data_IF_400589824602
#
_entry.id   IF_400589824602
#
_cell.length_a   1.000
_cell.length_b   1.000
_cell.length_c   1.000
_cell.angle_alpha   90.00
_cell.angle_beta   90.00
_cell.angle_gamma   90.00
#
_symmetry.space_group_name_H-M   'P 1'
#
loop_
_entity.id
_entity.type
_entity.pdbx_description
1 polymer ?
#
# COMPACT_ATOMS: atom_id res chain seq x y z
N UNK A 1 33.78 -28.82 -7.86
CA UNK A 1 33.85 -27.75 -9.13
C UNK A 1 35.39 -27.18 -8.82
N UNK A 2 35.40 -26.65 -7.40
CA UNK A 2 37.02 -25.73 -7.72
C UNK A 2 38.29 -26.76 -7.36
N UNK A 3 37.98 -28.06 -6.87
CA UNK A 3 38.93 -28.55 -6.59
C UNK A 3 39.25 -29.74 -7.51
N UNK A 4 39.08 -29.32 -8.91
CA UNK A 4 39.40 -29.91 -10.21
C UNK A 4 40.66 -29.06 -10.81
N UNK A 5 40.73 -27.77 -10.39
CA UNK A 5 41.99 -26.87 -10.67
C UNK A 5 43.19 -27.25 -10.27
N UNK A 6 44.45 -27.79 -10.57
CA UNK A 6 45.56 -28.50 -10.08
C UNK A 6 46.32 -27.05 -9.18
N UNK A 7 46.17 -25.80 -9.40
CA UNK A 7 47.01 -25.14 -9.13
C UNK A 7 46.65 -24.00 -7.64
N UNK A 8 45.46 -24.49 -6.97
CA UNK A 8 44.90 -23.99 -5.96
C UNK A 8 45.46 -24.28 -4.75
N UNK A 9 45.66 -25.35 -4.63
CA UNK A 9 46.61 -26.02 -3.39
C UNK A 9 48.02 -25.15 -3.43
N UNK A 10 48.44 -24.52 -4.29
CA UNK A 10 49.73 -24.01 -4.23
C UNK A 10 49.62 -22.55 -3.90
N UNK A 11 48.40 -22.31 -4.80
CA UNK A 11 48.15 -20.38 -4.26
C UNK A 11 47.94 -20.32 -3.46
N UNK A 12 46.99 -21.43 -2.34
CA UNK A 12 47.09 -21.10 -1.08
C UNK A 12 48.07 -21.06 -0.16
N UNK A 13 49.22 -22.57 -0.45
CA UNK A 13 50.53 -22.00 0.65
C UNK A 13 51.16 -21.23 0.53
N UNK A 14 51.49 -20.44 -1.30
CA UNK A 14 52.03 -19.18 -1.52
C UNK A 14 51.17 -18.06 -0.62
N UNK A 15 49.76 -17.97 -0.11
CA UNK A 15 49.28 -16.81 0.21
C UNK A 15 48.78 -16.17 -1.03
N UNK A 16 49.32 -16.38 -2.88
CA UNK A 16 48.74 -16.32 -3.76
C UNK A 16 47.04 -16.04 -3.64
N UNK A 17 46.18 -16.51 -3.56
CA UNK A 17 45.39 -17.24 -3.00
C UNK A 17 44.82 -17.09 -1.54
N UNK A 18 43.60 -15.80 -1.41
CA UNK A 18 43.35 -16.16 0.27
C UNK A 18 41.57 -17.35 0.09
N UNK A 19 41.74 -18.09 1.62
CA UNK A 19 40.78 -18.58 1.39
C UNK A 19 39.09 -17.94 1.83
N UNK A 20 39.29 -17.12 1.68
CA UNK A 20 38.22 -15.88 1.74
C UNK A 20 37.72 -15.78 0.39
N UNK A 21 38.91 -15.40 -0.97
CA UNK A 21 38.62 -15.26 -2.23
C UNK A 21 38.25 -16.10 -2.43
N UNK A 22 39.13 -17.53 -2.35
CA UNK A 22 38.16 -18.66 -2.71
C UNK A 22 37.01 -19.34 -2.69
N UNK A 23 36.47 -18.93 -1.39
CA UNK A 23 35.17 -19.12 -0.74
C UNK A 23 34.10 -18.06 -1.54
N UNK A 24 34.24 -16.85 -1.69
CA UNK A 24 33.75 -15.83 -2.63
C UNK A 24 33.45 -16.16 -4.32
N UNK A 25 34.64 -16.65 -4.81
CA UNK A 25 34.36 -17.09 -5.91
C UNK A 25 33.48 -18.53 -5.68
N UNK A 26 33.38 -19.52 -4.94
CA UNK A 26 32.72 -21.07 -4.81
C UNK A 26 31.02 -20.50 -4.58
N UNK A 27 31.21 -19.50 -4.17
CA UNK A 27 29.86 -18.64 -3.44
C UNK A 27 28.88 -18.10 -4.80
N UNK A 28 29.65 -17.63 -5.55
CA UNK A 28 29.18 -16.68 -6.86
C UNK A 28 29.18 -18.15 -7.91
N UNK A 29 29.91 -18.83 -8.27
CA UNK A 29 29.76 -20.06 -8.73
C UNK A 29 28.32 -20.72 -8.94
N UNK A 30 28.22 -21.24 -7.32
CA UNK A 30 27.35 -21.89 -6.98
C UNK A 30 26.09 -20.91 -7.29
N UNK A 31 25.98 -19.38 -7.28
CA UNK A 31 24.48 -18.36 -7.38
C UNK A 31 24.70 -18.89 -8.61
N UNK A 32 25.58 -18.49 -9.83
CA UNK A 32 25.32 -18.45 -10.64
C UNK A 32 24.94 -19.90 -11.47
N UNK A 33 25.21 -21.01 -11.86
CA UNK A 33 24.83 -22.15 -11.86
C UNK A 33 23.24 -22.28 -11.12
N UNK A 34 22.57 -21.59 -10.34
CA UNK A 34 21.05 -21.93 -9.50
C UNK A 34 20.66 -20.93 -10.57
N UNK A 35 21.06 -19.98 -10.93
CA UNK A 35 20.37 -18.60 -12.02
C UNK A 35 20.33 -19.38 -13.25
N UNK A 36 20.68 -20.25 -13.30
CA UNK A 36 20.91 -21.13 -14.43
C UNK A 36 21.93 -20.82 -15.91
N UNK A 37 23.39 -20.03 -15.37
CA UNK A 37 24.53 -19.55 -15.88
C UNK A 37 25.63 -20.80 -15.44
N UNK A 38 25.62 -21.67 -16.05
CA UNK A 38 26.99 -22.84 -16.35
C UNK A 38 27.91 -22.17 -16.30
N UNK A 39 29.41 -21.44 -15.32
CA UNK A 39 30.66 -21.34 -16.44
C UNK A 39 31.41 -22.82 -16.90
N UNK A 40 31.57 -22.70 -18.22
CA UNK A 40 32.90 -23.74 -18.39
C UNK A 40 34.19 -23.62 -17.49
N UNK A 41 34.83 -24.35 -17.57
CA UNK A 41 36.01 -25.09 -16.76
C UNK A 41 37.00 -23.81 -17.21
N UNK A 42 37.48 -23.56 -18.48
CA UNK A 42 38.30 -22.06 -19.01
C UNK A 42 38.20 -21.06 -18.23
N UNK A 43 36.61 -20.49 -18.31
CA UNK A 43 36.11 -19.32 -17.88
C UNK A 43 36.54 -19.34 -16.27
N UNK A 44 36.05 -20.63 -15.41
CA UNK A 44 36.70 -20.52 -14.09
C UNK A 44 37.74 -20.34 -13.34
N UNK A 45 38.98 -20.66 -14.18
CA UNK A 45 39.90 -20.64 -14.54
C UNK A 45 40.33 -19.40 -14.35
N UNK A 46 40.25 -18.49 -15.50
CA UNK A 46 40.68 -17.20 -15.74
C UNK A 46 40.32 -16.29 -14.60
N UNK A 47 38.99 -16.37 -14.15
CA UNK A 47 38.34 -15.72 -12.90
C UNK A 47 39.05 -16.06 -11.84
N UNK A 48 39.52 -17.55 -11.53
CA UNK A 48 40.59 -17.61 -10.43
C UNK A 48 41.55 -16.92 -10.68
N UNK A 49 42.54 -16.45 -11.90
CA UNK A 49 43.75 -16.19 -11.96
C UNK A 49 43.44 -14.81 -11.28
N UNK A 50 42.50 -14.28 -11.57
CA UNK A 50 42.27 -12.42 -11.58
C UNK A 50 42.27 -12.24 -10.36
N UNK A 51 41.47 -13.00 -9.43
CA UNK A 51 41.26 -13.02 -7.85
C UNK A 51 42.61 -13.20 -7.14
N UNK A 52 44.43 -13.44 -7.35
CA UNK A 52 45.26 -13.87 -7.23
C UNK A 52 45.85 -12.26 -6.96
N UNK A 53 46.56 -12.43 -5.11
CA UNK A 53 47.22 -11.01 -4.67
C UNK A 53 45.97 -9.73 -4.64
N UNK A 54 44.64 -10.30 -4.87
CA UNK A 54 43.78 -9.33 -4.67
C UNK A 54 43.18 -9.07 -3.05
N UNK A 55 43.09 -7.94 -2.84
CA UNK A 55 41.75 -7.73 -1.72
C UNK A 55 40.20 -8.21 -1.68
N UNK A 56 39.81 -8.45 -0.66
CA UNK A 56 38.29 -8.53 -0.47
C UNK A 56 37.91 -7.80 -1.17
N UNK A 57 37.51 -6.08 -0.93
CA UNK A 57 36.71 -5.41 -1.60
C UNK A 57 37.24 -5.39 -3.52
N UNK A 58 38.30 -5.83 -3.82
CA UNK A 58 38.55 -6.40 -5.29
C UNK A 58 38.06 -7.17 -5.95
N UNK A 59 38.54 -8.13 -5.30
CA UNK A 59 37.71 -9.52 -5.45
C UNK A 59 36.38 -9.50 -5.57
N UNK A 60 35.82 -9.21 -4.74
CA UNK A 60 33.77 -8.66 -4.57
C UNK A 60 33.89 -7.84 -5.98
N UNK A 61 34.34 -6.76 -6.02
CA UNK A 61 34.14 -6.28 -7.74
C UNK A 61 34.61 -6.75 -8.77
N UNK A 62 35.43 -7.51 -8.93
CA UNK A 62 35.68 -8.47 -10.58
C UNK A 62 34.85 -9.37 -9.95
N UNK A 63 34.13 -9.75 -9.15
CA UNK A 63 33.20 -11.03 -8.83
C UNK A 63 31.86 -10.44 -9.97
N UNK A 64 31.45 -9.23 -9.30
CA UNK A 64 30.44 -8.22 -9.87
C UNK A 64 30.37 -8.08 -11.22
N UNK A 65 31.60 -7.95 -11.21
CA UNK A 65 31.87 -7.25 -13.04
C UNK A 65 31.91 -8.46 -14.18
N UNK A 66 32.10 -9.83 -13.66
CA UNK A 66 31.39 -10.77 -14.14
C UNK A 66 29.80 -11.60 -13.78
N UNK A 67 29.42 -11.30 -13.19
CA UNK A 67 28.10 -11.66 -12.47
C UNK A 67 26.82 -11.20 -13.71
N UNK A 68 26.34 -12.11 -13.99
CA UNK A 68 25.05 -12.20 -14.87
C UNK A 68 23.89 -11.06 -14.73
N UNK A 69 23.29 -11.53 -13.47
CA UNK A 69 22.91 -10.74 -12.43
C UNK A 69 23.79 -9.40 -11.51
N UNK A 70 23.22 -8.37 -11.54
CA UNK A 70 23.37 -7.38 -10.84
C UNK A 70 22.41 -7.12 -9.85
N UNK A 71 21.90 -8.20 -9.60
CA UNK A 71 21.17 -8.24 -8.53
C UNK A 71 21.50 -8.16 -6.74
N UNK A 72 21.84 -6.90 -6.83
CA UNK A 72 21.86 -6.32 -5.69
C UNK A 72 21.00 -6.98 -4.17
N UNK A 73 20.00 -7.90 -4.75
CA UNK A 73 19.28 -8.28 -3.24
C UNK A 73 20.56 -9.48 -2.79
N UNK A 74 21.61 -8.57 -2.16
CA UNK A 74 22.15 -9.60 -1.01
C UNK A 74 21.36 -9.43 0.54
N UNK A 75 21.04 -10.42 0.72
CA UNK A 75 20.49 -11.05 1.68
C UNK A 75 20.94 -10.06 2.96
N UNK A 76 20.01 -9.17 3.52
CA UNK A 76 19.72 -8.15 4.55
C UNK A 76 20.27 -9.09 5.70
N UNK A 77 21.11 -8.67 6.53
CA UNK A 77 21.90 -9.50 7.42
C UNK A 77 20.85 -8.97 9.00
N UNK A 78 20.24 -9.03 9.93
CA UNK A 78 19.36 -8.51 10.90
C UNK A 78 20.54 -9.51 12.00
N UNK A 79 20.69 -9.01 12.79
CA UNK A 79 21.61 -9.63 14.39
C UNK A 79 20.81 -9.07 15.59
N UNK A 80 20.19 -9.50 16.09
CA UNK A 80 20.02 -8.84 17.47
C UNK A 80 21.62 -9.46 18.39
N UNK A 81 22.06 -8.29 19.02
CA UNK A 81 23.07 -8.15 19.63
C UNK A 81 22.39 -8.20 21.37
N UNK A 82 21.81 -6.98 21.26
CA UNK A 82 20.92 -6.99 22.83
C UNK A 82 19.38 -7.13 22.56
N UNK A 83 18.74 -7.12 23.95
CA UNK A 83 17.20 -7.32 23.93
C UNK A 83 16.70 -5.93 23.31
N UNK A 84 17.39 -4.88 23.34
CA UNK A 84 16.76 -3.41 22.53
C UNK A 84 17.85 -3.15 21.20
N UNK A 85 19.31 -3.67 21.06
CA UNK A 85 19.97 -2.81 20.14
C UNK A 85 20.08 -4.19 18.99
N UNK A 86 19.58 -3.77 18.12
CA UNK A 86 19.29 -4.93 16.87
C UNK A 86 20.98 -3.72 15.47
N UNK A 87 21.71 -5.11 15.17
CA UNK A 87 22.64 -4.73 13.76
C UNK A 87 22.06 -4.97 12.94
N UNK A 88 21.80 -3.96 12.04
CA UNK A 88 21.23 -4.67 10.79
C UNK A 88 22.24 -3.71 9.30
N UNK A 89 22.75 -5.06 8.87
CA UNK A 89 23.47 -5.05 7.34
C UNK A 89 22.98 -4.61 6.25
N UNK A 90 22.48 -3.76 5.50
CA UNK A 90 21.88 -3.45 4.34
C UNK A 90 23.12 -3.20 3.38
N UNK A 91 22.95 -4.01 1.89
CA UNK A 91 23.45 -2.98 0.70
C UNK A 91 22.26 -2.42 -0.23
N UNK A 92 23.18 -1.13 -0.65
CA UNK A 92 22.15 0.08 -1.27
C UNK A 92 22.68 0.35 -1.95
N UNK A 93 21.81 0.34 -2.74
CA UNK A 93 22.03 0.98 -4.39
C UNK A 93 22.83 2.36 -4.40
N UNK A 94 24.05 2.94 -5.07
CA UNK A 94 24.32 4.39 -4.90
C UNK A 94 23.27 5.66 -5.57
N UNK A 95 22.15 5.17 -6.42
CA UNK A 95 21.03 6.14 -6.72
C UNK A 95 19.76 6.26 -5.01
N UNK A 96 20.17 5.05 -4.00
CA UNK A 96 19.44 5.03 -3.23
C UNK A 96 20.37 5.89 -1.45
N UNK A 97 21.53 6.01 -1.82
CA UNK A 97 22.24 6.34 -0.93
C UNK A 97 22.11 7.74 -1.14
N UNK A 98 22.45 8.74 -2.71
CA UNK A 98 22.21 9.66 -2.81
C UNK A 98 20.71 10.26 -2.26
N UNK A 99 19.88 9.47 -2.46
CA UNK A 99 18.44 10.38 -1.73
C UNK A 99 18.67 10.37 -0.31
N UNK A 100 19.32 9.52 0.22
CA UNK A 100 19.41 9.08 2.08
C UNK A 100 19.98 10.25 2.12
N UNK A 101 21.27 10.90 1.56
CA UNK A 101 22.05 12.12 1.93
C UNK A 101 21.25 13.31 1.48
N UNK A 102 20.65 13.40 0.34
CA UNK A 102 19.26 14.23 0.11
C UNK A 102 18.61 14.71 0.91
N UNK A 103 17.98 13.49 1.80
CA UNK A 103 16.82 13.59 2.77
C UNK A 103 17.65 14.24 4.05
N UNK A 104 18.98 13.79 4.39
CA UNK A 104 19.72 13.99 5.68
C UNK A 104 19.80 15.73 5.32
N UNK A 105 20.05 16.18 4.07
CA UNK A 105 20.33 17.76 4.11
C UNK A 105 19.21 18.27 4.50
N UNK A 106 17.68 17.53 3.80
CA UNK A 106 16.58 18.88 3.66
C UNK A 106 16.39 18.63 5.41
N UNK A 107 17.06 17.72 6.50
CA UNK A 107 16.09 17.55 7.81
C UNK A 107 17.35 18.04 8.56
N UNK A 108 18.50 18.71 8.20
CA UNK A 108 19.66 19.34 8.91
C UNK A 108 19.20 20.03 10.48
N UNK A 109 18.11 20.97 9.79
CA UNK A 109 17.39 21.95 10.23
C UNK A 109 16.58 21.06 11.86
N UNK A 110 16.28 20.10 11.53
CA UNK A 110 15.08 19.37 12.39
C UNK A 110 16.16 18.47 13.44
N UNK A 111 16.91 18.10 12.68
CA UNK A 111 17.92 17.10 13.60
C UNK A 111 19.56 17.43 13.19
N UNK A 112 20.17 18.81 14.30
CA UNK A 112 21.91 19.08 13.67
C UNK A 112 22.65 17.00 13.89
N UNK A 113 23.34 17.07 13.01
CA UNK A 113 24.69 15.84 13.37
C UNK A 113 23.42 14.90 13.12
N UNK A 114 22.37 14.44 12.63
CA UNK A 114 21.45 13.11 12.65
C UNK A 114 22.18 11.73 12.02
N UNK A 115 22.38 10.77 12.62
CA UNK A 115 22.86 9.31 11.94
C UNK A 115 21.98 8.59 11.65
N UNK A 116 22.53 7.85 10.34
CA UNK A 116 21.32 7.42 9.48
C UNK A 116 19.87 6.51 10.65
N UNK A 117 20.78 5.78 11.69
CA UNK A 117 20.05 5.18 12.08
C UNK A 117 18.50 5.68 12.78
N UNK A 118 18.83 7.19 13.24
CA UNK A 118 17.81 8.26 13.59
C UNK A 118 17.09 8.74 12.43
N UNK A 119 17.65 8.72 11.08
CA UNK A 119 16.85 9.31 9.96
C UNK A 119 15.88 8.13 9.83
N UNK A 120 16.43 6.98 9.51
CA UNK A 120 15.31 5.81 9.50
C UNK A 120 14.25 5.42 10.32
N UNK A 121 14.15 5.81 12.32
CA UNK A 121 13.64 5.83 12.93
C UNK A 121 11.97 7.02 12.80
N UNK A 122 12.71 7.89 12.17
CA UNK A 122 11.93 9.17 12.14
C UNK A 122 11.09 8.87 10.54
N UNK A 123 11.84 8.58 9.79
CA UNK A 123 11.07 7.89 8.21
C UNK A 123 10.03 6.86 8.45
N UNK A 124 10.19 6.03 9.43
CA UNK A 124 9.32 5.01 9.87
C UNK A 124 7.70 5.61 10.33
N UNK A 125 8.51 6.65 11.69
CA UNK A 125 6.93 7.22 12.20
C UNK A 125 6.37 8.21 11.63
N UNK A 126 7.27 9.29 10.63
CA UNK A 126 6.29 9.43 9.67
C UNK A 126 5.63 8.90 8.45
N UNK A 127 6.23 7.66 8.23
CA UNK A 127 5.27 6.72 7.55
C UNK A 127 4.63 5.93 7.88
N UNK A 128 4.42 5.39 9.55
CA UNK A 128 3.14 4.81 9.95
C UNK A 128 2.40 5.97 10.49
N UNK A 129 2.92 7.19 10.86
CA UNK A 129 1.39 8.06 11.02
C UNK A 129 0.90 8.63 9.89
N UNK A 130 1.49 8.69 8.76
CA UNK A 130 0.40 8.76 7.30
C UNK A 130 0.28 7.85 7.19
N UNK A 131 0.39 6.43 7.34
CA UNK A 131 -0.65 5.00 6.97
C UNK A 131 -1.42 4.98 8.08
N UNK A 132 -1.74 5.15 9.43
CA UNK A 132 -2.35 5.23 10.17
C UNK A 132 -3.41 5.94 10.08
N UNK A 133 -3.51 7.65 9.37
CA UNK A 133 -4.51 8.46 8.95
C UNK A 133 -4.92 8.13 7.91
N UNK A 134 -4.32 7.10 7.39
CA UNK A 134 -4.56 6.40 5.86
C UNK A 134 -5.32 5.34 5.88
N UNK A 135 -5.51 4.77 6.67
CA UNK A 135 -6.55 3.37 7.07
C UNK A 135 -8.00 3.94 6.89
N UNK A 136 -8.74 3.69 5.86
CA UNK A 136 -9.72 3.44 5.48
C UNK A 136 -10.12 3.04 6.51
N UNK A 137 -11.15 3.07 7.52
CA UNK A 137 -12.33 2.07 8.33
C UNK A 137 -13.00 1.69 7.61
N UNK A 138 -12.17 0.36 6.96
CA UNK A 138 -13.51 -0.44 6.21
C UNK A 138 -14.09 -0.94 7.67
N UNK A 139 -15.05 -0.53 7.66
CA UNK A 139 -16.07 -1.31 8.69
C UNK A 139 -16.72 -2.60 7.60
N UNK A 140 -16.15 -3.35 7.74
CA UNK A 140 -16.33 -4.45 7.67
C UNK A 140 -18.10 -4.75 8.22
N UNK A 141 -19.04 -4.89 7.73
CA UNK A 141 -20.62 -5.15 8.79
C UNK A 141 -19.82 -6.36 9.37
N UNK A 142 -20.17 -6.63 10.73
CA UNK A 142 -20.24 -7.63 11.55
C UNK A 142 -20.72 -8.56 10.76
N UNK A 143 -19.86 -9.61 10.02
CA UNK A 143 -20.54 -11.46 9.99
C UNK A 143 -20.98 -11.47 11.58
N UNK A 144 -22.00 -11.52 11.72
CA UNK A 144 -22.18 -12.09 12.89
C UNK A 144 -21.53 -13.59 12.61
N UNK A 145 -20.81 -14.53 13.54
CA UNK A 145 -20.21 -15.63 13.40
C UNK A 145 -21.33 -16.87 13.34
N UNK A 146 -21.15 -17.48 11.91
CA UNK A 146 -22.31 -18.26 11.51
C UNK A 146 -22.00 -19.20 13.00
N UNK A 147 -22.94 -19.87 13.38
CA UNK A 147 -23.03 -20.59 14.76
C UNK A 147 -22.13 -22.24 14.01
N UNK A 148 -21.38 -22.62 15.03
CA UNK A 148 -20.63 -23.09 14.84
C UNK A 148 -21.38 -24.70 15.16
N UNK A 149 -21.17 -25.31 13.80
CA UNK A 149 -21.77 -26.95 13.41
C UNK A 149 -20.96 -27.62 13.35
N UNK A 150 -20.51 -28.04 14.93
CA UNK A 150 -19.92 -29.54 16.03
C UNK A 150 -20.20 -29.84 14.99
N UNK A 151 -19.12 -31.33 14.52
CA UNK A 151 -19.31 -32.49 14.06
C UNK A 151 -19.06 -32.96 15.48
N UNK A 152 -21.01 -33.87 15.28
CA UNK A 152 -20.77 -34.91 16.16
C UNK A 152 -20.98 -36.40 15.07
N UNK A 153 -20.65 -37.16 14.97
CA UNK A 153 -19.91 -38.71 14.67
C UNK A 153 -21.47 -39.47 14.52
N UNK A 154 -21.15 -39.83 13.04
CA UNK A 154 -21.93 -41.78 13.06
C UNK A 154 -22.16 -42.16 14.23
N UNK A 155 -23.54 -42.24 13.99
CA UNK A 155 -24.06 -43.43 14.80
C UNK A 155 -25.25 -44.00 13.70
N UNK A 156 -25.30 -45.24 13.29
CA UNK A 156 -26.28 -46.24 12.61
C UNK A 156 -27.50 -46.63 13.73
N UNK A 157 -28.51 -46.33 13.37
CA UNK A 157 -29.74 -47.13 13.43
C UNK A 157 -30.96 -46.93 12.58
N UNK A 158 -31.09 -47.97 11.59
CA UNK A 158 -31.88 -48.47 10.79
C UNK A 158 -33.56 -48.20 11.80
N UNK A 159 -34.37 -47.81 11.32
CA UNK A 159 -35.53 -48.52 10.80
C UNK A 159 -36.79 -47.74 11.18
N UNK A 160 -37.57 -47.94 10.36
CA UNK A 160 -39.25 -47.18 10.36
C UNK A 160 -39.25 -45.68 9.65
N UNK A 161 -40.18 -45.40 9.01
CA UNK A 161 -41.56 -45.82 8.38
C UNK A 161 -41.78 -44.62 7.37
N UNK A 162 -42.73 -45.07 5.98
CA UNK A 162 -43.94 -44.44 5.58
C UNK A 162 -43.78 -42.82 5.50
N UNK A 163 -44.03 -42.67 3.93
CA UNK A 163 -45.21 -41.96 3.03
C UNK A 163 -45.84 -40.95 3.86
N UNK A 164 -45.96 -39.87 3.43
CA UNK A 164 -47.31 -39.41 2.54
C UNK A 164 -46.77 -38.18 1.86
N UNK A 165 -47.48 -38.18 0.10
CA UNK A 165 -47.62 -37.55 -0.23
C UNK A 165 -48.74 -36.25 -0.03
N UNK A 166 -48.79 -34.99 -0.68
CA UNK A 166 -50.61 -34.16 -1.32
C UNK A 166 -49.89 -33.09 -0.33
N UNK A 167 -50.04 -32.06 -1.15
CA UNK A 167 -51.09 -31.16 -2.54
C UNK A 167 -51.38 -29.80 -1.52
N UNK A 168 -51.44 -28.63 -2.28
CA UNK A 168 -52.85 -28.15 -2.50
C UNK A 168 -52.48 -26.73 -1.29
N UNK A 169 -52.50 -25.31 -1.50
CA UNK A 169 -53.30 -24.36 -2.68
C UNK A 169 -52.28 -23.55 -2.53
N UNK A 170 -52.36 -22.68 -3.91
CA UNK A 170 -52.24 -21.39 -4.00
C UNK A 170 -53.73 -20.45 -3.38
N UNK A 171 -52.66 -19.55 -2.63
CA UNK A 171 -53.93 -18.31 -2.76
C UNK A 171 -52.89 -17.09 -2.90
N UNK A 172 -53.24 -16.42 -3.95
CA UNK A 172 -53.62 -15.43 -4.74
C UNK A 172 -54.00 -14.08 -3.73
N UNK A 173 -53.16 -13.33 -3.47
CA UNK A 173 -53.98 -11.79 -2.84
C UNK A 173 -52.87 -10.86 -3.15
N UNK A 174 -53.20 -9.71 -4.06
CA UNK A 174 -53.99 -8.77 -5.13
C UNK A 174 -53.15 -7.28 -4.18
N UNK A 175 -53.42 -7.12 -4.90
CA UNK A 175 -52.69 -5.47 -4.65
C UNK A 175 -53.51 -4.17 -5.06
N UNK A 176 -53.49 -3.76 -3.85
CA UNK A 176 -53.92 -2.08 -3.77
C UNK A 176 -54.10 -0.98 -2.32
N UNK A 177 -53.30 0.19 -2.41
CA UNK A 177 -53.36 1.31 -1.80
C UNK A 177 -53.64 1.19 -0.27
N UNK A 178 -53.19 1.79 0.90
CA UNK A 178 -53.20 2.61 1.37
C UNK A 178 -51.71 3.50 1.38
N UNK A 179 -52.38 4.90 1.65
CA UNK A 179 -50.98 5.78 1.39
C UNK A 179 -50.61 6.25 2.90
N UNK A 180 -49.14 5.94 2.88
CA UNK A 180 -48.89 6.10 4.16
C UNK A 180 -48.21 7.82 4.15
N UNK A 181 -48.79 9.01 4.04
CA UNK A 181 -48.52 10.00 5.32
C UNK A 181 -47.99 9.60 6.54
N UNK A 182 -46.76 9.47 6.69
CA UNK A 182 -46.23 10.40 8.17
C UNK A 182 -45.19 11.10 7.83
N UNK A 183 -46.09 12.19 8.34
CA UNK A 183 -44.84 13.11 9.08
C UNK A 183 -45.37 12.73 10.66
N UNK A 184 -44.29 12.32 11.19
CA UNK A 184 -44.09 12.23 12.29
C UNK A 184 -42.89 11.86 13.03
N UNK A 185 -42.48 12.50 14.54
CA UNK A 185 -41.16 11.86 15.19
C UNK A 185 -39.74 12.26 14.70
N UNK A 186 -39.14 13.41 14.67
CA UNK A 186 -37.74 13.42 14.48
C UNK A 186 -36.92 12.93 15.88
N UNK A 187 -36.67 11.47 16.22
CA UNK A 187 -35.91 10.87 17.02
C UNK A 187 -34.26 11.59 16.71
N UNK A 188 -33.54 12.03 17.64
CA UNK A 188 -32.37 12.66 17.37
C UNK A 188 -31.05 12.24 16.37
N UNK A 189 -31.25 11.15 15.71
CA UNK A 189 -30.41 11.00 15.38
C UNK A 189 -29.10 11.47 14.52
N UNK A 190 -28.37 11.26 15.35
CA UNK A 190 -26.71 12.01 14.95
C UNK A 190 -26.64 11.96 13.70
N UNK A 191 -26.49 13.39 12.41
CA UNK A 191 -25.96 13.11 11.45
C UNK A 191 -24.80 12.55 11.07
N UNK A 192 -25.21 11.34 10.73
CA UNK A 192 -23.90 10.54 9.74
C UNK A 192 -23.28 11.30 8.92
N UNK A 193 -21.74 11.35 8.61
CA UNK A 193 -20.98 11.35 7.53
C UNK A 193 -21.09 10.50 6.40
N UNK A 194 -21.63 9.38 6.77
CA UNK A 194 -22.04 8.10 6.12
C UNK A 194 -22.92 8.58 4.55
N UNK A 195 -22.34 8.00 3.45
CA UNK A 195 -23.07 8.71 2.24
C UNK A 195 -23.42 7.39 1.89
N UNK A 196 -24.99 7.09 1.86
CA UNK A 196 -25.50 5.44 1.29
C UNK A 196 -24.97 4.83 -0.52
N UNK A 197 -24.84 3.78 -0.20
CA UNK A 197 -24.57 3.39 -0.83
C UNK A 197 -25.08 3.71 -2.40
N UNK A 198 -26.26 3.84 -2.22
CA UNK A 198 -27.36 4.01 -3.66
C UNK A 198 -27.00 4.98 -4.03
N UNK A 199 -27.01 6.05 -3.42
CA UNK A 199 -27.08 7.27 -3.64
C UNK A 199 -25.59 7.78 -3.79
N UNK A 200 -24.64 6.74 -4.04
CA UNK A 200 -23.22 7.10 -4.12
C UNK A 200 -22.91 6.46 -5.53
N UNK A 201 -23.64 5.50 -6.05
CA UNK A 201 -23.47 4.45 -6.62
C UNK A 201 -24.35 5.75 -7.89
N UNK A 202 -25.34 6.51 -7.81
CA UNK A 202 -26.07 7.36 -8.67
C UNK A 202 -25.43 8.64 -9.37
N UNK A 203 -24.36 9.22 -8.19
CA UNK A 203 -24.10 10.29 -8.81
C UNK A 203 -22.77 10.20 -9.28
N UNK A 204 -21.76 8.55 -9.04
CA UNK A 204 -20.69 8.25 -9.88
C UNK A 204 -21.36 7.48 -11.73
N UNK A 205 -22.26 7.07 -11.61
CA UNK A 205 -23.29 7.13 -12.96
C UNK A 205 -23.44 8.32 -13.70
N UNK A 206 -24.10 8.99 -12.67
CA UNK A 206 -24.31 10.81 -13.41
C UNK A 206 -23.28 11.62 -13.45
N UNK A 207 -21.93 11.17 -13.23
CA UNK A 207 -20.86 11.80 -13.45
C UNK A 207 -19.74 11.54 -14.26
N UNK A 208 -20.48 10.15 -14.66
CA UNK A 208 -19.37 9.22 -15.63
C UNK A 208 -18.38 8.24 -15.36
N UNK A 209 -17.91 8.87 -14.00
CA UNK A 209 -16.66 8.44 -13.06
C UNK A 209 -15.75 9.91 -13.45
N UNK A 210 -15.96 10.72 -14.01
CA UNK A 210 -14.84 11.83 -14.24
C UNK A 210 -15.51 12.89 -13.07
N UNK A 211 -13.88 14.01 -13.11
CA UNK A 211 -13.77 15.28 -12.14
C UNK A 211 -14.90 15.81 -13.04
N UNK A 212 -15.92 16.92 -12.51
CA UNK A 212 -16.88 17.77 -13.10
C UNK A 212 -16.52 18.70 -12.73
N UNK A 213 -15.12 19.45 -12.26
CA UNK A 213 -14.40 20.73 -11.86
C UNK A 213 -14.32 21.34 -12.73
N UNK A 214 -15.07 23.01 -13.16
CA UNK A 214 -14.57 24.08 -14.41
C UNK A 214 -14.06 24.93 -13.72
N UNK A 215 -12.87 25.12 -13.97
CA UNK A 215 -11.81 26.16 -14.20
C UNK A 215 -12.53 27.62 -14.01
N UNK A 216 -12.52 28.57 -13.55
CA UNK A 216 -13.36 29.61 -13.54
C UNK A 216 -12.27 30.74 -14.44
N UNK A 217 -11.02 30.71 -14.46
CA UNK A 217 -10.33 31.92 -15.39
C UNK A 217 -10.38 30.85 -16.90
N UNK A 218 -10.43 29.62 -16.94
CA UNK A 218 -9.82 29.16 -18.37
C UNK A 218 -11.72 28.51 -19.02
N UNK A 219 -12.25 28.64 -18.34
CA UNK A 219 -13.46 27.80 -18.58
C UNK A 219 -13.21 25.96 -18.66
N UNK A 220 -12.43 25.87 -18.62
CA UNK A 220 -12.12 23.91 -18.78
C UNK A 220 -12.28 23.43 -17.78
N UNK A 221 -12.84 21.54 -18.71
CA UNK A 221 -13.91 20.72 -17.63
C UNK A 221 -12.37 20.05 -17.55
N UNK A 222 -11.98 19.63 -15.78
CA UNK A 222 -10.58 18.55 -15.77
C UNK A 222 -11.37 17.24 -16.24
N UNK A 223 -12.14 16.82 -15.84
CA UNK A 223 -12.80 15.47 -16.77
C UNK A 223 -11.70 14.11 -16.17
N UNK A 224 -10.92 14.53 -15.28
CA UNK A 224 -9.87 13.35 -14.85
C UNK A 224 -10.81 12.27 -13.73
N UNK A 225 -10.18 10.83 -14.19
CA UNK A 225 -10.60 9.36 -13.92
C UNK A 225 -9.78 9.28 -12.74
N UNK A 226 -9.08 10.36 -12.11
CA UNK A 226 -8.15 9.59 -11.02
C UNK A 226 -8.77 10.06 -9.59
N UNK A 227 -8.09 9.24 -8.48
CA UNK A 227 -8.28 9.72 -7.38
C UNK A 227 -9.88 10.84 -7.01
N UNK A 228 -10.85 10.16 -7.76
CA UNK A 228 -12.50 10.42 -7.39
C UNK A 228 -12.85 9.86 -6.20
N UNK A 229 -13.55 11.43 -5.43
CA UNK A 229 -13.94 11.59 -4.24
C UNK A 229 -15.41 12.37 -4.50
N UNK A 230 -16.31 11.81 -3.56
CA UNK A 230 -17.88 12.43 -3.67
C UNK A 230 -18.09 13.32 -2.91
N UNK A 231 -17.79 14.73 -3.26
CA UNK A 231 -18.01 16.12 -2.73
C UNK A 231 -19.19 16.54 -2.37
N UNK A 232 -19.28 17.20 -1.30
CA UNK A 232 -20.60 17.85 -1.02
C UNK A 232 -20.62 19.47 -1.43
N UNK A 233 -21.67 19.67 -2.30
CA UNK A 233 -21.90 21.40 -3.01
C UNK A 233 -21.97 22.12 -1.93
N UNK A 234 -23.00 21.67 -0.83
CA UNK A 234 -23.15 22.27 0.20
C UNK A 234 -22.95 21.46 1.15
N UNK A 235 -21.11 21.94 1.81
CA UNK A 235 -21.01 20.54 3.11
C UNK A 235 -21.53 20.21 3.96
N UNK A 236 -21.24 19.25 4.32
CA UNK A 236 -22.06 18.38 5.57
C UNK A 236 -21.90 19.31 6.62
N UNK A 237 -20.73 19.81 7.02
CA UNK A 237 -20.66 20.59 8.10
C UNK A 237 -21.40 22.00 8.23
N UNK A 238 -21.81 22.19 7.00
CA UNK A 238 -22.75 23.86 6.85
C UNK A 238 -24.29 22.95 6.56
N UNK A 239 -24.40 21.76 7.18
CA UNK A 239 -25.98 21.44 6.53
C UNK A 239 -26.19 20.85 5.88
N UNK A 240 -25.25 20.09 4.39
CA UNK A 240 -25.41 19.38 3.76
C UNK A 240 -26.23 17.93 3.55
N UNK A 241 -26.99 17.68 2.83
CA UNK A 241 -27.46 16.54 2.65
C UNK A 241 -27.24 15.68 1.91
N UNK A 242 -27.29 14.57 1.98
CA UNK A 242 -26.64 13.65 1.14
C UNK A 242 -27.44 12.81 0.22
N UNK A 243 -28.05 13.58 -0.54
CA UNK A 243 -29.02 13.79 -1.53
C UNK A 243 -28.25 13.78 -3.32
N UNK A 244 -28.45 12.84 -3.95
CA UNK A 244 -27.89 12.94 -5.42
C UNK A 244 -27.66 14.97 -5.50
N UNK A 245 -28.18 15.67 -5.92
CA UNK A 245 -27.92 16.86 -6.32
C UNK A 245 -26.81 17.98 -5.21
N UNK A 246 -26.76 17.24 -4.22
CA UNK A 246 -25.70 17.86 -3.14
C UNK A 246 -24.90 17.04 -3.26
N UNK A 247 -24.85 16.64 -3.99
CA UNK A 247 -23.31 15.19 -3.70
C UNK A 247 -22.84 15.69 -5.79
N UNK A 248 -21.38 15.57 -5.69
CA UNK A 248 -20.83 15.60 -7.35
C UNK A 248 -19.54 14.79 -6.85
N UNK A 249 -18.66 14.36 -7.84
CA UNK A 249 -17.43 13.93 -7.97
C UNK A 249 -16.52 14.75 -8.65
N UNK A 250 -15.54 14.83 -8.21
CA UNK A 250 -14.08 15.81 -8.07
C UNK A 250 -12.64 15.07 -7.70
N UNK A 251 -12.03 15.37 -8.51
CA UNK A 251 -10.40 14.31 -7.97
C UNK A 251 -10.33 14.96 -6.88
N UNK A 252 -9.04 14.31 -5.84
CA UNK A 252 -9.00 15.06 -4.99
C UNK A 252 -7.66 16.00 -4.42
N UNK A 253 -7.59 17.02 -5.84
CA UNK A 253 -6.55 18.04 -5.74
C UNK A 253 -7.75 19.13 -6.32
N UNK A 254 -8.91 18.87 -6.84
CA UNK A 254 -10.14 19.97 -6.50
C UNK A 254 -10.84 19.89 -5.33
N UNK A 255 -10.99 18.82 -4.88
CA UNK A 255 -12.00 18.44 -3.70
C UNK A 255 -11.54 19.51 -2.61
N UNK A 256 -9.80 18.97 -2.59
CA UNK A 256 -9.13 19.84 -1.44
C UNK A 256 -8.87 21.33 -1.64
N UNK A 257 -8.53 21.42 -2.63
CA UNK A 257 -8.59 22.86 -3.74
C UNK A 257 -10.27 23.90 -3.05
N UNK A 258 -11.59 23.35 -3.89
CA UNK A 258 -12.75 23.91 -2.55
C UNK A 258 -12.76 23.59 -1.32
N UNK A 259 -12.16 22.50 -0.62
CA UNK A 259 -12.02 22.87 0.88
C UNK A 259 -11.66 24.08 1.57
N UNK A 260 -10.49 23.98 0.58
CA UNK A 260 -9.55 25.31 1.10
C UNK A 260 -10.50 26.64 0.77
N UNK A 261 -10.93 26.84 -0.36
CA UNK A 261 -11.35 27.96 -0.69
C UNK A 261 -12.41 28.02 0.61
N UNK A 262 -13.20 27.06 1.36
CA UNK A 262 -15.11 27.00 1.34
C UNK A 262 -14.39 27.25 2.77
N UNK A 263 -13.41 26.49 3.43
CA UNK A 263 -13.10 26.60 4.88
C UNK A 263 -12.23 27.91 5.48
N UNK A 264 -11.08 27.97 4.20
CA UNK A 264 -9.92 29.05 4.70
C UNK A 264 -8.34 27.93 4.94
N UNK A 265 -7.51 28.52 4.41
CA UNK A 265 -6.59 27.90 4.17
C UNK A 265 -6.45 27.46 5.81
N UNK A 266 -5.87 25.83 6.39
CA UNK A 266 -5.62 25.08 7.57
C UNK A 266 -5.69 25.99 8.69
N UNK A 267 -6.45 25.81 9.28
CA UNK A 267 -7.15 25.85 10.77
C UNK A 267 -7.91 26.98 10.72
N UNK A 268 -9.20 27.69 11.10
CA UNK A 268 -9.60 28.28 11.85
C UNK A 268 -11.33 27.76 11.83
N UNK A 269 -11.86 28.23 13.35
CA UNK A 269 -12.98 28.14 13.70
C UNK A 269 -14.55 28.36 12.33
N UNK A 270 -15.25 27.78 12.47
CA UNK A 270 -16.91 27.62 11.70
C UNK A 270 -17.15 28.32 12.14
N UNK A 271 -17.72 29.65 10.94
CA UNK A 271 -18.43 30.42 10.49
C UNK A 271 -19.58 29.91 9.63
N UNK A 272 -20.42 29.69 9.98
CA UNK A 272 -21.99 29.44 9.38
C UNK A 272 -22.04 30.43 7.58
N UNK A 273 -21.92 31.76 8.54
CA UNK A 273 -22.34 32.95 7.23
C UNK A 273 -21.89 32.67 6.29
N UNK A 274 -20.63 32.61 6.10
CA UNK A 274 -19.78 32.48 4.91
C UNK A 274 -20.36 31.65 3.96
N UNK A 275 -20.50 30.03 4.35
CA UNK A 275 -20.88 29.07 3.51
C UNK A 275 -21.91 29.66 2.22
N UNK A 276 -22.69 30.51 2.33
CA UNK A 276 -23.95 30.90 2.22
C UNK A 276 -23.74 31.93 0.45
N UNK A 277 -22.66 32.67 0.93
CA UNK A 277 -22.29 33.79 -0.08
C UNK A 277 -21.03 32.77 -1.34
N UNK A 278 -20.40 32.37 -1.06
CA UNK A 278 -19.48 31.30 -1.86
C UNK A 278 -20.48 30.52 -2.35
N UNK A 279 -21.71 30.06 -2.38
CA UNK A 279 -22.37 28.69 -2.98
C UNK A 279 -23.07 29.29 -4.06
N UNK A 280 -23.48 30.53 -4.07
CA UNK A 280 -24.32 31.53 -5.42
C UNK A 280 -22.93 31.57 -6.57
N UNK A 281 -21.77 32.02 -6.16
CA UNK A 281 -21.03 32.39 -6.76
C UNK A 281 -20.32 31.33 -7.76
N UNK A 282 -20.21 30.28 -7.25
CA UNK A 282 -19.92 29.06 -7.59
C UNK A 282 -20.65 28.02 -8.54
N UNK A 283 -21.88 28.48 -8.72
CA UNK A 283 -22.88 27.78 -9.77
C UNK A 283 -23.84 28.47 -10.81
N UNK A 284 -22.98 29.94 -10.93
CA UNK A 284 -23.88 30.58 -11.65
C UNK A 284 -22.67 30.31 -13.42
#
# INVERSE_FOLDING_TARGET
MLARHPDIESDIADGALTITALNSAYIFFKRETKAGHAFCFNRQGEILESLRQKSTREVERILLAHASSQDLHRKERCRQISETVVSLTITLDQVTLEKLESLKSLWSHKMPGANFSQLIAAMADSCLSARELRRPTICRPNRTPAPELEAASSFEFEHQFELDLRERDAATVDVSATGITTAGASESHKRSRHIPSAVRMTVWMRDGGKCGFVDAETGEVCSSRHRLEVDHVLPFASGGAHTVENLRLRCRTHNQWTASQMFGGRATKFRRSFVRELHVAYTA
#
